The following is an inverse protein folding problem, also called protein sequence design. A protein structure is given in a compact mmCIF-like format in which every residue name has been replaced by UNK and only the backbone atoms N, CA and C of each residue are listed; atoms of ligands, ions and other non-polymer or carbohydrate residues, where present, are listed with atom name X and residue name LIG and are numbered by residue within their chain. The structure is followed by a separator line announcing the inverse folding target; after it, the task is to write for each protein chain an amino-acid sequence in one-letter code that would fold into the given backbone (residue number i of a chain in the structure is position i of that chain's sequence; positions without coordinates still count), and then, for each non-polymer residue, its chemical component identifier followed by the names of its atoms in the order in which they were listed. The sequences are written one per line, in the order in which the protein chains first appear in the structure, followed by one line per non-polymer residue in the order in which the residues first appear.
data_IF_173884740839
#
_entry.id   IF_173884740839
#
_cell.length_a   1.000
_cell.length_b   1.000
_cell.length_c   1.000
_cell.angle_alpha   90.00
_cell.angle_beta   90.00
_cell.angle_gamma   90.00
#
_symmetry.space_group_name_H-M   'P 1'
#
loop_
_entity.id
_entity.type
_entity.pdbx_description
1 polymer ?
#
# COMPACT_ATOMS: atom_id res chain seq x y z
N UNK A 1 -22.15 -24.05 -0.39
CA UNK A 1 -21.35 -23.76 0.73
C UNK A 1 -21.64 -22.04 1.18
N UNK A 2 -22.38 -21.71 1.94
CA UNK A 2 -22.75 -20.21 1.91
C UNK A 2 -21.37 -19.38 2.11
N UNK A 3 -20.95 -18.22 1.51
CA UNK A 3 -19.78 -17.52 1.76
C UNK A 3 -20.45 -16.43 3.13
N UNK A 4 -19.47 -16.67 4.40
CA UNK A 4 -19.49 -16.09 5.06
C UNK A 4 -19.08 -14.64 5.15
N UNK A 5 -18.86 -13.65 5.58
CA UNK A 5 -18.88 -12.26 5.74
C UNK A 5 -17.55 -11.64 4.98
N UNK A 6 -17.59 -11.07 3.55
CA UNK A 6 -16.72 -9.49 3.65
C UNK A 6 -14.79 -10.41 3.58
N UNK A 7 -14.59 -10.26 2.52
CA UNK A 7 -13.12 -10.47 2.14
C UNK A 7 -12.27 -9.38 2.98
N UNK A 8 -11.52 -9.93 4.01
CA UNK A 8 -10.28 -9.28 4.61
C UNK A 8 -9.43 -8.74 3.65
N UNK A 9 -9.23 -8.72 2.18
CA UNK A 9 -8.56 -7.91 1.12
C UNK A 9 -8.36 -7.02 1.49
N UNK A 10 -10.29 -6.27 1.49
CA UNK A 10 -10.29 -4.63 1.42
C UNK A 10 -9.69 -4.24 2.30
N UNK A 11 -9.59 -4.34 3.73
CA UNK A 11 -8.46 -3.64 4.79
C UNK A 11 -7.45 -4.62 4.49
N UNK A 12 -6.60 -4.79 3.86
CA UNK A 12 -5.16 -5.52 4.13
C UNK A 12 -4.01 -4.40 3.35
N UNK A 13 -5.20 -4.18 1.95
CA UNK A 13 -4.16 -3.57 1.05
C UNK A 13 -3.71 -1.83 1.25
N UNK A 14 -5.10 -1.47 1.94
CA UNK A 14 -4.88 -0.22 2.83
C UNK A 14 -3.57 0.07 3.44
N UNK A 15 -3.08 -0.52 4.37
CA UNK A 15 -2.28 -0.54 5.57
C UNK A 15 -0.86 -0.69 5.03
N UNK A 16 -1.04 -1.85 3.89
CA UNK A 16 0.43 -1.76 3.09
C UNK A 16 0.73 -0.79 2.22
N UNK A 17 -0.48 0.20 1.97
CA UNK A 17 -0.20 1.32 0.77
C UNK A 17 0.36 2.16 1.76
N UNK A 18 -0.44 2.22 2.77
CA UNK A 18 0.40 3.49 4.18
C UNK A 18 1.77 3.47 4.72
N UNK A 19 2.25 1.84 4.43
CA UNK A 19 3.16 1.46 5.16
C UNK A 19 4.51 2.02 3.96
N UNK A 20 3.82 1.42 2.84
CA UNK A 20 5.16 2.09 1.40
C UNK A 20 4.97 3.31 1.58
N UNK A 21 4.06 4.40 1.48
CA UNK A 21 3.80 5.57 1.35
C UNK A 21 4.76 6.24 2.34
N UNK A 22 5.33 5.52 3.29
CA UNK A 22 6.02 6.04 4.56
C UNK A 22 7.52 6.05 4.89
N UNK A 23 7.69 5.05 3.43
CA UNK A 23 9.53 5.29 3.28
C UNK A 23 10.06 6.34 3.46
N UNK A 24 11.41 6.28 4.04
CA UNK A 24 12.64 7.00 4.25
C UNK A 24 12.99 7.70 2.81
N UNK A 25 12.17 8.23 1.92
CA UNK A 25 12.73 8.33 0.47
C UNK A 25 11.85 9.72 0.43
N UNK A 26 12.85 10.71 -0.80
CA UNK A 26 11.99 12.17 -1.10
C UNK A 26 10.80 11.57 -2.05
N UNK A 27 9.47 12.28 -1.37
CA UNK A 27 8.37 11.44 -2.19
C UNK A 27 8.11 12.37 -3.43
N UNK A 28 8.98 13.32 -4.18
CA UNK A 28 8.76 13.43 -5.31
C UNK A 28 9.69 12.43 -6.33
N UNK A 29 10.24 11.22 -5.90
CA UNK A 29 10.66 10.30 -6.45
C UNK A 29 10.29 9.09 -6.49
N UNK A 30 8.76 8.99 -5.13
CA UNK A 30 8.23 7.80 -4.65
C UNK A 30 7.10 7.65 -5.49
N UNK A 31 6.62 6.65 -6.23
CA UNK A 31 5.07 6.45 -6.73
C UNK A 31 4.86 5.27 -6.51
N UNK A 32 3.62 4.97 -6.18
CA UNK A 32 2.93 3.96 -5.24
C UNK A 32 1.83 3.48 -6.26
N UNK A 33 1.81 2.30 -6.93
CA UNK A 33 0.47 2.46 -7.90
C UNK A 33 -0.07 0.50 -7.32
N UNK A 34 -1.30 0.54 -6.77
CA UNK A 34 -2.19 -0.45 -6.33
C UNK A 34 -2.69 -1.06 -7.80
N UNK A 35 -3.42 -1.98 -7.78
CA UNK A 35 -4.16 -2.73 -8.60
C UNK A 35 -4.84 -3.58 -7.87
N UNK A 36 -6.36 -3.41 -8.81
CA UNK A 36 -6.90 -3.97 -8.02
C UNK A 36 -7.80 -5.11 -9.32
N UNK A 37 -7.49 -6.23 -9.13
CA UNK A 37 -7.73 -7.06 -10.25
C UNK A 37 -9.54 -7.80 -10.01
N UNK A 38 -10.45 -6.85 -8.60
CA UNK A 38 -11.63 -7.24 -8.47
C UNK A 38 -12.57 -6.04 -8.97
N UNK A 39 -11.64 -4.43 -9.28
CA UNK A 39 -12.76 -3.64 -9.54
C UNK A 39 -13.70 -3.32 -8.87
N UNK A 40 -13.42 -3.27 -7.48
CA UNK A 40 -13.96 -3.17 -5.88
C UNK A 40 -14.16 -1.36 -5.75
N UNK A 41 -15.63 -1.06 -5.97
CA UNK A 41 -15.44 0.60 -5.74
C UNK A 41 -15.10 0.83 -4.09
N UNK A 42 -14.94 -0.54 -3.37
CA UNK A 42 -14.95 -0.47 -1.99
C UNK A 42 -13.38 -0.70 -1.31
N UNK A 43 -12.48 -0.69 -2.74
CA UNK A 43 -11.57 -1.30 -2.64
C UNK A 43 -10.96 0.04 -2.83
N UNK A 44 -11.54 0.71 -3.88
CA UNK A 44 -10.99 2.40 -4.37
C UNK A 44 -11.47 3.19 -3.19
N UNK A 45 -12.63 2.77 -2.52
CA UNK A 45 -12.76 3.81 -1.15
C UNK A 45 -12.05 3.75 -0.19
N UNK A 46 -11.51 2.33 0.14
CA UNK A 46 -10.31 2.16 1.29
C UNK A 46 -9.35 2.82 0.85
N UNK A 47 -8.58 3.08 -0.31
CA UNK A 47 -7.29 3.73 -0.99
C UNK A 47 -7.98 5.47 -0.64
N UNK A 48 -9.15 5.34 -1.36
CA UNK A 48 -9.14 7.02 -0.65
C UNK A 48 -9.04 7.59 0.56
N UNK A 49 -10.10 7.18 1.89
CA UNK A 49 -9.79 6.77 2.93
C UNK A 49 -8.53 6.95 3.68
N UNK A 50 -7.49 5.94 3.01
CA UNK A 50 -6.12 6.30 2.97
C UNK A 50 -5.03 7.34 2.79
N UNK A 51 -5.31 7.42 1.66
CA UNK A 51 -4.51 8.83 0.79
C UNK A 51 -5.26 10.02 1.66
N UNK A 52 -6.32 10.06 2.62
CA UNK A 52 -6.60 10.94 3.34
C UNK A 52 -6.47 11.33 4.96
N UNK A 53 -5.86 10.21 5.46
CA UNK A 53 -4.96 10.05 6.66
C UNK A 53 -3.72 9.80 6.10
N UNK A 54 -3.21 9.45 5.13
CA UNK A 54 -1.86 9.90 4.89
C UNK A 54 -1.15 11.06 4.73
N UNK A 55 -2.01 12.13 4.65
CA UNK A 55 -1.65 13.58 5.00
C UNK A 55 -1.33 13.73 6.65
N UNK A 56 -2.19 12.55 7.48
CA UNK A 56 -1.33 12.91 8.97
C UNK A 56 -0.64 12.00 9.19
N UNK A 57 -0.17 10.58 8.61
CA UNK A 57 0.61 9.33 8.97
C UNK A 57 1.70 9.66 8.91
N UNK A 58 2.24 10.66 7.38
CA UNK A 58 3.56 10.37 6.63
C UNK A 58 4.18 11.82 7.82
N UNK A 59 3.93 12.38 8.25
CA UNK A 59 4.46 13.42 8.56
C UNK A 59 4.92 13.19 10.55
N UNK A 60 3.14 12.41 11.18
CA UNK A 60 4.21 11.48 12.47
C UNK A 60 4.68 10.53 12.14
N UNK A 61 4.85 9.45 10.90
CA UNK A 61 5.57 8.81 10.98
C UNK A 61 7.43 9.69 10.99
N UNK A 62 7.27 9.86 10.13
CA UNK A 62 8.66 11.06 9.87
C UNK A 62 9.15 11.37 11.10
N UNK A 63 8.39 12.37 11.90
CA UNK A 63 8.94 12.77 12.94
C UNK A 63 9.50 12.08 14.12
N UNK A 64 8.04 10.90 14.36
CA UNK A 64 8.90 10.39 15.25
C UNK A 64 9.33 8.56 15.29
N UNK A 65 9.84 8.72 13.96
CA UNK A 65 10.78 7.46 13.82
C UNK A 65 9.85 6.19 13.92
N UNK A 66 8.83 6.07 13.03
CA UNK A 66 7.71 5.39 13.81
C UNK A 66 8.88 3.83 13.12
N UNK A 67 8.58 2.65 13.60
CA UNK A 67 8.65 1.50 12.87
C UNK A 67 7.83 0.35 13.40
N UNK A 68 7.25 -0.61 13.31
CA UNK A 68 6.78 -0.54 11.48
C UNK A 68 6.01 0.59 10.84
N UNK A 69 5.91 0.92 9.84
CA UNK A 69 5.29 2.09 8.77
C UNK A 69 4.15 1.58 8.52
N UNK A 70 3.44 0.43 8.79
CA UNK A 70 1.97 0.14 8.69
C UNK A 70 1.18 0.52 10.06
N UNK A 71 0.32 1.23 9.88
CA UNK A 71 -0.57 1.57 11.15
C UNK A 71 -1.06 0.74 11.80
N UNK A 72 -1.65 -0.28 11.29
CA UNK A 72 -2.06 -1.86 11.89
C UNK A 72 -0.59 -2.38 13.17
N UNK A 73 0.24 -2.87 11.94
CA UNK A 73 1.35 -3.58 13.08
C UNK A 73 1.91 -2.30 14.42
N UNK A 74 1.58 -1.28 13.63
CA UNK A 74 1.87 -0.05 15.13
C UNK A 74 1.76 0.17 16.18
N UNK A 75 -0.08 0.09 15.90
CA UNK A 75 -1.05 0.25 17.25
C UNK A 75 -1.24 -1.30 17.62
N UNK A 76 -0.91 -2.22 16.77
CA UNK A 76 -0.87 -3.67 17.53
C UNK A 76 -0.16 -3.85 18.89
N UNK A 77 1.86 -3.04 17.54
CA UNK A 77 2.50 -3.19 19.04
C UNK A 77 2.34 -2.73 20.41
N UNK A 78 1.58 -1.59 20.62
CA UNK A 78 1.04 -0.60 22.14
C UNK A 78 1.99 0.31 22.23
N UNK A 79 2.04 1.34 21.03
CA UNK A 79 3.85 2.38 21.20
C UNK A 79 3.26 2.73 22.17
N UNK A 80 4.63 3.06 23.31
CA UNK A 80 4.84 4.06 24.50
C UNK A 80 4.96 5.53 23.94
N UNK A 81 4.73 6.39 24.25
CA UNK A 81 5.08 7.68 24.66
C UNK A 81 6.44 8.15 25.07
N UNK A 82 7.40 9.21 24.29
CA UNK A 82 8.45 9.12 25.34
C UNK A 82 7.86 10.63 26.35
N UNK A 83 7.43 11.18 25.34
CA UNK A 83 6.65 12.53 26.49
C UNK A 83 5.31 13.24 25.99
N UNK A 84 4.88 13.97 26.73
CA UNK A 84 3.52 14.30 26.58
C UNK A 84 3.41 14.58 25.52
N UNK A 85 3.99 15.36 24.82
CA UNK A 85 3.45 15.93 23.56
C UNK A 85 3.49 14.61 22.79
N UNK A 86 4.38 13.91 22.44
CA UNK A 86 3.89 12.54 21.92
C UNK A 86 2.90 11.75 22.48
N UNK A 87 2.87 11.72 23.76
CA UNK A 87 1.19 10.93 24.00
C UNK A 87 0.15 11.75 23.42
N UNK A 88 -0.20 12.92 23.51
CA UNK A 88 -0.98 13.75 22.61
C UNK A 88 -1.20 13.87 21.24
N UNK A 89 0.46 13.42 20.57
CA UNK A 89 -0.20 13.28 19.08
C UNK A 89 -0.36 12.03 18.65
N UNK A 90 0.06 11.29 19.60
CA UNK A 90 -0.29 9.49 19.75
C UNK A 90 -1.96 9.24 19.91
N UNK A 91 -2.27 9.72 20.37
CA UNK A 91 -4.10 9.38 21.13
C UNK A 91 -4.76 10.18 19.90
N UNK A 92 -4.05 11.48 19.13
CA UNK A 92 -4.90 12.46 18.08
C UNK A 92 -4.53 11.37 17.06
N UNK A 93 -3.76 10.96 16.28
CA UNK A 93 -3.06 10.10 15.35
C UNK A 93 -3.58 8.77 15.55
N UNK A 94 -4.42 7.78 16.34
CA UNK A 94 -4.92 6.39 16.40
C UNK A 94 -6.31 6.78 16.38
N UNK A 95 -6.73 7.92 17.15
CA UNK A 95 -8.08 8.25 16.61
C UNK A 95 -8.45 8.56 15.29
N UNK A 96 -7.41 9.30 14.68
CA UNK A 96 -7.52 9.68 13.01
C UNK A 96 -7.86 7.54 12.50
N UNK A 97 -6.88 7.41 12.84
CA UNK A 97 -6.90 5.74 11.92
C UNK A 97 -8.01 4.65 12.13
N UNK A 98 -8.47 5.13 13.25
CA UNK A 98 -9.78 4.49 14.03
C UNK A 98 -10.92 4.87 13.20
N UNK A 99 -10.85 6.14 13.12
CA UNK A 99 -12.13 6.62 12.46
C UNK A 99 -12.09 5.92 10.94
N UNK A 100 -10.58 6.56 10.01
CA UNK A 100 -10.33 6.43 8.77
C UNK A 100 -10.91 4.27 8.67
N UNK A 101 -10.77 3.75 9.70
CA UNK A 101 -10.93 1.79 9.22
C UNK A 101 -12.34 1.87 10.06
N UNK A 102 -13.28 2.16 10.87
CA UNK A 102 -14.32 2.33 11.05
C UNK A 102 -15.19 3.17 10.09
N UNK A 103 -15.08 3.87 9.15
CA UNK A 103 -15.31 4.48 7.66
C UNK A 103 -15.82 3.51 6.55
N UNK A 104 -14.36 3.17 7.00
CA UNK A 104 -14.14 1.71 5.17
C UNK A 104 -15.41 0.67 5.79
N UNK A 105 -15.13 0.55 7.41
CA UNK A 105 -15.88 -0.97 7.45
C UNK A 105 -16.99 -0.99 7.82
N UNK A 106 -17.57 0.63 8.05
CA UNK A 106 -19.14 0.32 7.95
C UNK A 106 -19.42 0.76 6.65
N UNK A 107 -19.13 1.75 5.69
CA UNK A 107 -19.27 1.43 4.23
C UNK A 107 -19.27 -0.41 3.24
N UNK A 108 -18.62 -0.77 3.96
CA UNK A 108 -18.22 -2.41 3.25
C UNK A 108 -19.58 -3.00 3.94
N UNK A 109 -19.32 -3.25 5.40
CA UNK A 109 -20.52 -3.96 6.00
C UNK A 109 -21.94 -2.93 5.52
N UNK A 110 -22.41 -2.24 5.16
CA UNK A 110 -23.66 -1.68 4.66
C UNK A 110 -23.89 -1.94 3.53
N UNK A 111 -22.59 -2.03 2.93
CA UNK A 111 -22.61 -2.14 1.08
C UNK A 111 -22.76 -0.98 0.19
N UNK A 112 -22.68 0.08 0.87
CA UNK A 112 -23.07 1.51 0.91
C UNK A 112 -21.72 2.63 1.21
N UNK A 113 -21.32 3.18 -0.08
CA UNK A 113 -20.67 4.57 0.25
C UNK A 113 -21.72 6.13 0.65
N UNK A 114 -21.19 6.56 1.77
CA UNK A 114 -21.49 7.85 1.80
C UNK A 114 -21.85 8.92 0.56
N UNK A 115 -23.10 9.16 0.13
CA UNK A 115 -23.25 10.67 -0.62
C UNK A 115 -22.49 11.93 -1.15
N UNK A 116 -21.82 12.04 0.43
CA UNK A 116 -20.98 13.01 0.52
C UNK A 116 -19.37 12.58 -0.06
N UNK A 117 -18.82 11.73 0.30
CA UNK A 117 -17.58 11.24 -0.34
C UNK A 117 -17.60 11.00 -1.63
N UNK A 118 -18.28 10.49 -1.96
CA UNK A 118 -18.75 10.10 -3.64
C UNK A 118 -18.74 11.27 -4.57
N UNK A 119 -19.11 12.56 -3.98
CA UNK A 119 -18.95 14.04 -4.62
C UNK A 119 -17.58 14.20 -4.23
N UNK A 120 -17.01 14.28 -3.52
CA UNK A 120 -15.82 14.73 -3.04
C UNK A 120 -14.76 14.15 -4.34
N UNK A 121 -14.99 12.98 -5.10
CA UNK A 121 -14.04 12.50 -5.53
C UNK A 121 -14.75 12.28 -6.97
N UNK A 122 -14.79 12.46 -8.61
CA UNK A 122 -15.56 12.40 -9.56
C UNK A 122 -14.80 10.81 -10.29
N UNK A 123 -13.98 9.68 -9.51
CA UNK A 123 -13.68 8.79 -9.82
C UNK A 123 -14.85 8.06 -8.99
N UNK A 124 -15.72 8.03 -8.47
CA UNK A 124 -16.53 7.19 -8.17
C UNK A 124 -17.84 7.07 -8.97
N UNK A 125 -17.99 7.84 -9.66
CA UNK A 125 -18.96 7.64 -10.94
C UNK A 125 -18.73 6.42 -11.81
N UNK A 126 -17.61 6.19 -12.44
CA UNK A 126 -16.89 5.34 -12.88
C UNK A 126 -18.39 4.02 -12.54
N UNK A 127 -18.26 3.75 -11.26
CA UNK A 127 -19.25 2.30 -10.64
C UNK A 127 -20.92 2.56 -10.82
N UNK A 128 -21.05 3.82 -11.48
CA UNK A 128 -22.66 4.03 -11.48
C UNK A 128 -22.86 3.91 -13.12
N UNK A 129 -22.16 4.34 -13.94
CA UNK A 129 -22.61 4.67 -15.31
C UNK A 129 -21.46 3.28 -16.45
N UNK A 130 -20.35 2.73 -16.16
CA UNK A 130 -19.75 2.18 -16.65
C UNK A 130 -19.45 0.62 -16.25
N UNK A 131 -19.71 0.37 -14.97
CA UNK A 131 -19.55 -0.72 -14.27
C UNK A 131 -20.64 -2.17 -14.83
N UNK A 132 -19.72 -3.01 -15.20
CA UNK A 132 -20.89 -3.95 -15.17
C UNK A 132 -20.35 -4.82 -14.64
N UNK A 133 -19.30 -5.66 -14.80
CA UNK A 133 -19.07 -6.44 -13.40
C UNK A 133 -18.00 -6.64 -13.40
N UNK A 134 -16.83 -7.49 -12.04
CA UNK A 134 -15.87 -7.87 -11.94
C UNK A 134 -15.44 -8.15 -12.69
N UNK A 135 -16.27 -9.25 -13.97
CA UNK A 135 -15.20 -9.85 -14.81
C UNK A 135 -15.86 -8.80 -16.63
N UNK A 136 -16.07 -7.92 -16.12
CA UNK A 136 -16.78 -7.27 -17.68
C UNK A 136 -16.91 -5.51 -17.25
N UNK A 137 -15.91 -4.71 -17.53
CA UNK A 137 -15.59 -3.43 -17.03
C UNK A 137 -14.46 -2.96 -17.75
N UNK A 138 -14.40 -1.92 -18.23
CA UNK A 138 -13.42 -0.90 -19.32
C UNK A 138 -12.55 -0.24 -17.42
N UNK A 139 -11.08 -0.37 -18.45
CA UNK A 139 -9.93 0.18 -17.28
C UNK A 139 -10.58 1.45 -16.52
N UNK A 140 -10.47 1.21 -14.79
CA UNK A 140 -10.38 1.90 -14.11
C UNK A 140 -8.87 2.73 -13.69
N UNK A 141 -8.47 3.59 -14.29
CA UNK A 141 -6.74 4.42 -13.49
C UNK A 141 -7.86 5.84 -12.95
N UNK A 142 -7.13 6.07 -11.78
CA UNK A 142 -7.43 7.62 -10.97
C UNK A 142 -6.32 7.58 -10.59
N UNK A 143 -5.59 8.87 -10.43
CA UNK A 143 -4.60 9.08 -9.16
C UNK A 143 -5.13 9.97 -8.14
N UNK A 144 -5.06 9.53 -7.28
CA UNK A 144 -5.49 10.22 -5.78
C UNK A 144 -4.49 10.95 -5.55
N UNK A 145 -3.56 10.94 -5.46
CA UNK A 145 -2.13 11.40 -5.26
C UNK A 145 -1.39 12.08 -6.00
N UNK A 146 -1.54 13.29 -6.88
CA UNK A 146 -0.56 13.59 -8.04
C UNK A 146 0.79 13.94 -7.16
N UNK A 147 1.62 13.49 -6.81
CA UNK A 147 2.96 14.06 -6.55
C UNK A 147 3.92 15.57 -7.00
N UNK A 148 3.41 15.69 -8.61
CA UNK A 148 3.77 16.58 -9.12
C UNK A 148 2.82 17.99 -8.88
N UNK A 149 2.11 17.73 -8.63
CA UNK A 149 1.10 18.74 -8.26
C UNK A 149 1.30 19.59 -7.15
N UNK A 150 1.62 21.09 -6.72
CA UNK A 150 2.29 21.46 -5.47
C UNK A 150 1.51 21.34 -4.33
N UNK A 151 0.16 21.49 -4.88
CA UNK A 151 -1.27 21.29 -3.66
C UNK A 151 -1.26 19.83 -2.85
N UNK A 152 -0.76 19.13 -3.50
CA UNK A 152 -0.62 17.73 -2.86
C UNK A 152 0.14 17.68 -1.88
N UNK A 153 -0.17 17.96 -0.70
CA UNK A 153 0.84 18.02 0.68
C UNK A 153 0.18 17.55 1.89
N UNK A 154 0.93 17.75 2.60
CA UNK A 154 0.25 16.67 3.52
C UNK A 154 -0.10 18.28 5.12
N UNK A 155 0.00 18.23 6.03
CA UNK A 155 -0.73 18.79 7.09
C UNK A 155 0.45 19.53 7.63
N UNK A 156 1.88 19.52 7.32
CA UNK A 156 3.35 20.06 7.62
C UNK A 156 3.63 20.78 6.32
N UNK A 157 3.01 20.81 4.77
CA UNK A 157 2.99 21.53 3.56
C UNK A 157 4.31 20.50 3.15
N UNK A 158 4.81 19.51 3.05
CA UNK A 158 5.62 18.91 2.94
C UNK A 158 4.65 17.70 1.53
N UNK A 159 5.50 17.48 -0.03
CA UNK A 159 4.66 16.67 -0.62
C UNK A 159 4.53 15.22 -0.19
N UNK A 160 3.12 14.92 -0.97
CA UNK A 160 3.37 13.33 -0.72
C UNK A 160 3.58 12.47 -2.05
N UNK A 161 3.80 11.75 -1.84
CA UNK A 161 4.28 10.76 -2.82
C UNK A 161 3.16 10.30 -3.70
N UNK A 162 3.25 10.34 -5.27
CA UNK A 162 2.16 9.75 -6.15
C UNK A 162 1.27 8.86 -5.62
N UNK A 163 0.62 8.71 -5.78
CA UNK A 163 -0.87 7.44 -5.79
C UNK A 163 -1.98 7.12 -6.52
N UNK A 164 -1.79 5.75 -7.22
CA UNK A 164 -2.48 5.37 -8.22
C UNK A 164 -3.11 4.66 -7.76
N UNK A 165 -4.33 4.31 -8.23
CA UNK A 165 -5.17 3.15 -8.58
C UNK A 165 -5.34 2.68 -10.22
N UNK A 166 -5.28 1.41 -10.43
CA UNK A 166 -5.43 0.76 -11.20
C UNK A 166 -6.08 -0.39 -10.97
N UNK A 167 -7.85 -0.48 -11.82
CA UNK A 167 -8.16 -1.74 -12.05
C UNK A 167 -8.16 -1.75 -14.05
N UNK A 168 -7.61 -2.60 -14.15
CA UNK A 168 -7.36 -3.20 -15.32
C UNK A 168 -8.31 -3.44 -16.07
N UNK A 169 -8.99 -3.28 -17.66
CA UNK A 169 -10.11 -3.93 -18.09
C UNK A 169 -10.29 -5.15 -18.24
N UNK A 170 -11.68 -6.15 -17.84
CA UNK A 170 -12.06 -7.16 -17.99
C UNK A 170 -13.07 -8.04 -19.19
N UNK A 171 -12.75 -8.53 -19.87
CA UNK A 171 -13.64 -9.07 -20.97
C UNK A 171 -13.52 -10.64 -20.30
N UNK A 172 -15.14 -11.09 -20.47
CA UNK A 172 -15.58 -12.86 -20.09
C UNK A 172 -14.68 -13.33 -21.07
N UNK A 173 -14.52 -13.13 -22.39
CA UNK A 173 -13.63 -14.14 -23.28
C UNK A 173 -12.13 -13.56 -23.66
N UNK A 174 -11.86 -12.83 -22.70
CA UNK A 174 -10.12 -12.59 -22.47
C UNK A 174 -9.32 -13.07 -21.50
N UNK A 175 -8.38 -13.83 -21.34
CA UNK A 175 -7.53 -14.59 -20.47
C UNK A 175 -6.32 -13.55 -19.98
N UNK A 176 -7.04 -13.03 -18.48
CA UNK A 176 -6.39 -11.98 -18.09
C UNK A 176 -5.16 -12.21 -17.25
N UNK A 177 -4.90 -13.73 -16.98
CA UNK A 177 -3.27 -14.34 -16.60
C UNK A 177 -2.94 -13.81 -15.16
N UNK A 178 -4.25 -13.42 -14.24
CA UNK A 178 -4.10 -13.20 -12.91
C UNK A 178 -2.87 -12.09 -12.23
N UNK A 179 -2.08 -12.55 -11.58
CA UNK A 179 -0.80 -11.39 -10.73
C UNK A 179 -0.19 -11.11 -11.87
N UNK A 180 0.36 -11.92 -12.95
CA UNK A 180 1.39 -11.31 -14.01
C UNK A 180 0.68 -10.66 -14.70
N UNK A 181 -0.31 -10.90 -14.97
CA UNK A 181 -1.03 -9.73 -15.85
C UNK A 181 -1.52 -8.63 -15.49
N UNK A 182 -1.66 -8.39 -13.76
CA UNK A 182 -1.35 -7.33 -13.13
C UNK A 182 -0.75 -6.46 -13.09
N UNK A 183 0.60 -6.83 -12.75
CA UNK A 183 1.58 -6.70 -12.88
C UNK A 183 2.44 -6.43 -14.28
N UNK A 184 1.70 -6.67 -15.11
CA UNK A 184 2.21 -6.09 -16.79
C UNK A 184 1.46 -4.85 -16.99
N UNK A 185 0.22 -4.88 -16.37
CA UNK A 185 -0.38 -3.97 -16.76
C UNK A 185 0.24 -2.25 -15.74
N UNK A 186 0.71 -2.50 -14.63
CA UNK A 186 1.08 -1.81 -13.70
C UNK A 186 2.38 -1.15 -14.23
N UNK A 187 3.58 -2.10 -14.87
CA UNK A 187 4.09 -1.36 -15.73
C UNK A 187 4.16 -0.43 -16.63
N UNK A 188 3.36 -0.90 -17.29
CA UNK A 188 3.04 0.04 -18.81
C UNK A 188 2.38 1.37 -18.47
N UNK A 189 0.98 1.58 -17.34
CA UNK A 189 1.14 2.12 -16.57
C UNK A 189 1.78 3.36 -15.96
N UNK A 190 2.78 2.74 -15.25
CA UNK A 190 3.87 3.30 -14.60
C UNK A 190 4.92 4.20 -15.76
N UNK A 191 5.24 3.18 -16.75
CA UNK A 191 5.68 4.47 -17.69
C UNK A 191 5.70 5.36 -18.42
N UNK A 192 4.39 5.43 -18.30
CA UNK A 192 3.66 6.77 -18.53
C UNK A 192 3.12 7.80 -17.67
N UNK A 193 3.23 7.43 -16.53
CA UNK A 193 2.82 8.51 -14.89
C UNK A 193 4.26 8.87 -14.88
N UNK A 194 4.87 8.12 -14.41
CA UNK A 194 5.66 8.69 -13.21
C UNK A 194 7.39 8.18 -13.92
N UNK A 195 7.66 6.63 -14.62
CA UNK A 195 8.46 6.09 -15.63
C UNK A 195 9.88 6.24 -14.66
N UNK A 196 9.64 5.13 -13.57
CA UNK A 196 10.10 4.70 -12.08
C UNK A 196 11.73 4.15 -13.11
N UNK A 197 12.76 3.94 -12.63
CA UNK A 197 14.03 3.49 -13.02
C UNK A 197 14.56 1.98 -12.28
N UNK A 198 13.19 2.02 -11.02
CA UNK A 198 13.54 0.75 -10.00
C UNK A 198 11.84 0.41 -9.42
N UNK A 199 11.48 -0.76 -9.62
CA UNK A 199 10.38 -0.96 -9.14
C UNK A 199 10.38 -1.89 -8.06
N UNK A 200 9.86 -1.60 -6.82
CA UNK A 200 9.60 -2.55 -5.78
C UNK A 200 8.14 -3.13 -5.85
N UNK A 201 7.91 -4.81 -5.89
CA UNK A 201 7.25 -5.39 -5.51
C UNK A 201 6.38 -5.73 -4.71
N UNK A 202 5.30 -5.69 -4.01
CA UNK A 202 4.80 -5.65 -2.54
C UNK A 202 3.37 -6.07 -2.65
N UNK A 203 3.38 -7.60 -1.92
CA UNK A 203 1.85 -7.93 -1.83
C UNK A 203 0.71 -7.35 -0.35
N UNK A 204 -0.10 -7.70 -0.63
CA UNK A 204 -0.95 -6.79 -0.20
C UNK A 204 -1.02 -7.36 1.54
N UNK A 205 -0.91 -8.34 1.79
CA UNK A 205 -0.83 -8.81 2.84
C UNK A 205 1.19 -8.98 3.34
N UNK A 206 1.38 -7.74 3.09
CA UNK A 206 3.08 -7.58 3.59
C UNK A 206 2.83 -5.95 3.75
N UNK A 207 4.13 -5.80 4.62
CA UNK A 207 4.00 -3.90 4.96
C UNK A 207 5.78 -4.05 5.53
N UNK A 208 6.21 -2.83 5.02
CA UNK A 208 7.52 -2.71 5.55
C UNK A 208 8.06 -2.64 6.87
N UNK A 209 8.77 -3.48 7.19
CA UNK A 209 9.35 -2.99 8.77
C UNK A 209 10.83 -2.45 9.12
N UNK A 210 10.85 -1.72 7.99
CA UNK A 210 11.98 -0.78 7.77
C UNK A 210 11.79 0.27 6.64
N UNK A 211 11.85 1.65 7.05
CA UNK A 211 11.76 2.63 6.21
C UNK A 211 12.68 2.73 5.46
N UNK A 212 13.93 2.02 5.65
CA UNK A 212 15.20 2.39 5.02
C UNK A 212 15.37 1.49 3.99
N UNK A 213 14.75 0.54 3.63
CA UNK A 213 14.65 -0.89 2.89
C UNK A 213 14.96 -0.02 1.37
N UNK A 214 14.25 0.63 0.56
CA UNK A 214 14.37 1.53 -0.75
C UNK A 214 15.55 1.79 -1.06
N UNK A 215 16.58 2.58 0.37
CA UNK A 215 18.14 3.14 0.55
C UNK A 215 18.78 1.82 0.81
N UNK A 216 18.53 1.19 0.96
CA UNK A 216 19.27 -0.16 1.14
C UNK A 216 19.79 -0.92 -0.18
N UNK A 217 18.11 -1.53 -0.54
CA UNK A 217 18.19 -1.80 -2.30
C UNK A 217 18.97 -0.40 -3.25
N UNK A 218 18.91 0.29 -3.21
CA UNK A 218 19.36 0.98 -4.17
C UNK A 218 21.09 1.15 -3.90
N UNK A 219 21.55 1.11 -2.85
CA UNK A 219 23.02 0.87 -2.33
C UNK A 219 23.57 -0.81 -3.65
N UNK A 220 22.86 -1.31 -3.90
CA UNK A 220 23.57 -2.58 -4.80
C UNK A 220 23.31 -1.48 -6.03
N UNK A 221 22.14 -1.57 -6.57
CA UNK A 221 21.60 -0.86 -7.64
C UNK A 221 23.02 0.25 -7.93
N UNK A 222 23.03 1.28 -7.37
CA UNK A 222 23.85 1.96 -7.12
C UNK A 222 25.65 1.82 -7.29
N UNK A 223 26.03 0.63 -7.20
CA UNK A 223 27.51 0.34 -7.40
C UNK A 223 28.22 0.59 -8.39
N UNK A 224 28.98 1.39 -8.33
CA UNK A 224 29.78 1.83 -9.48
C UNK A 224 30.55 0.50 -10.48
N UNK A 225 30.46 -0.38 -9.77
CA UNK A 225 31.12 -1.88 -10.31
C UNK A 225 30.41 -3.08 -10.51
N UNK A 226 29.22 -3.06 -9.71
CA UNK A 226 28.64 -4.80 -9.89
C UNK A 226 27.11 -4.14 -10.49
N UNK A 227 26.65 -3.28 -10.17
CA UNK A 227 25.49 -2.53 -10.54
C UNK A 227 24.74 -2.90 -11.60
N UNK A 228 25.60 -3.47 -13.13
CA UNK A 228 25.23 -3.92 -14.26
C UNK A 228 25.10 -5.37 -14.25
N UNK A 229 25.21 -6.01 -13.27
CA UNK A 229 25.61 -7.57 -13.17
C UNK A 229 24.24 -7.78 -12.58
N UNK A 230 23.13 -6.66 -11.88
CA UNK A 230 22.05 -6.77 -10.23
C UNK A 230 20.83 -6.65 -10.97
N UNK A 231 20.18 -7.72 -11.44
CA UNK A 231 18.80 -7.67 -12.09
C UNK A 231 18.07 -7.72 -10.89
N UNK A 232 17.78 -7.94 -9.65
CA UNK A 232 16.92 -7.33 -8.24
C UNK A 232 17.70 -7.89 -7.05
N UNK A 233 17.16 -7.13 -6.23
CA UNK A 233 17.28 -7.69 -4.74
C UNK A 233 16.43 -7.95 -4.08
N UNK A 234 16.57 -8.69 -3.57
CA UNK A 234 15.45 -9.82 -3.04
C UNK A 234 15.62 -9.85 -1.50
N UNK A 235 14.50 -9.48 -0.35
CA UNK A 235 14.44 -9.22 0.64
C UNK A 235 14.02 -10.66 1.18
N UNK A 236 14.04 -10.95 2.60
CA UNK A 236 13.57 -12.18 3.78
C UNK A 236 12.41 -12.02 3.67
N UNK A 237 11.17 -12.72 3.02
CA UNK A 237 10.14 -12.59 4.07
C UNK A 237 9.52 -13.44 4.98
N UNK A 238 9.29 -12.29 6.31
CA UNK A 238 9.04 -12.77 7.76
C UNK A 238 7.84 -12.61 8.17
N UNK A 239 6.94 -13.83 8.19
CA UNK A 239 5.62 -13.88 8.39
C UNK A 239 5.56 -14.02 10.21
N UNK A 240 4.11 -13.21 10.63
CA UNK A 240 4.07 -13.01 12.32
C UNK A 240 2.77 -13.86 12.43
N UNK A 241 2.63 -13.94 13.61
CA UNK A 241 1.13 -15.08 14.21
C UNK A 241 1.88 -16.13 14.85
N UNK A 242 3.49 -16.60 14.89
CA UNK A 242 3.95 -17.84 14.77
C UNK A 242 3.38 -18.52 15.73
N UNK A 243 3.11 -19.68 16.07
CA UNK A 243 2.67 -20.61 17.23
C UNK A 243 4.16 -20.60 17.92
N UNK A 244 4.38 -20.99 19.48
CA UNK A 244 5.91 -21.40 19.47
C UNK A 244 6.17 -22.70 19.09
N UNK A 245 5.36 -23.62 18.69
CA UNK A 245 5.98 -24.80 17.96
C UNK A 245 6.22 -24.86 16.51
N UNK A 246 5.85 -23.60 15.69
CA UNK A 246 5.74 -23.51 14.66
C UNK A 246 5.17 -25.23 13.76
N UNK A 247 4.69 -25.71 14.02
CA UNK A 247 4.46 -27.05 13.46
C UNK A 247 3.99 -27.06 12.01
N UNK A 248 4.05 -26.27 11.21
CA UNK A 248 3.92 -25.88 9.93
C UNK A 248 4.98 -25.47 9.41
N UNK A 249 5.46 -25.10 9.81
CA UNK A 249 6.98 -24.38 9.31
C UNK A 249 6.83 -23.00 9.10
N UNK A 250 5.73 -22.07 8.87
CA UNK A 250 5.37 -21.31 8.71
C UNK A 250 6.25 -20.00 8.47
N UNK A 251 7.04 -19.81 9.75
CA UNK A 251 8.26 -19.29 9.99
C UNK A 251 9.46 -19.04 8.74
N UNK A 252 9.22 -20.40 8.00
CA UNK A 252 10.23 -20.47 6.82
C UNK A 252 11.96 -20.50 7.13
N UNK A 253 12.14 -20.10 8.35
CA UNK A 253 13.56 -19.58 8.81
C UNK A 253 14.33 -20.39 8.50
N UNK A 254 14.66 -21.62 8.16
CA UNK A 254 15.48 -22.03 6.90
C UNK A 254 16.01 -21.13 6.14
N UNK A 255 14.86 -20.96 5.06
CA UNK A 255 14.99 -20.21 4.06
C UNK A 255 15.60 -19.10 4.18
N UNK A 256 14.66 -18.28 5.13
CA UNK A 256 15.61 -17.23 5.34
C UNK A 256 17.22 -17.02 6.15
N UNK A 257 17.31 -17.71 7.10
CA UNK A 257 18.59 -17.57 8.15
C UNK A 257 19.30 -18.60 7.85
N UNK A 258 19.31 -19.13 6.67
CA UNK A 258 20.28 -20.49 6.19
C UNK A 258 20.54 -20.12 4.72
N UNK A 259 19.60 -20.11 3.85
CA UNK A 259 19.82 -20.24 2.33
C UNK A 259 20.21 -18.92 1.92
N UNK A 260 19.04 -17.89 2.34
CA UNK A 260 19.64 -16.25 1.80
C UNK A 260 21.22 -15.66 2.23
N UNK A 261 21.23 -16.42 3.35
CA UNK A 261 22.76 -15.60 4.36
C UNK A 261 23.98 -15.99 3.06
N UNK A 262 23.47 -17.22 2.51
CA UNK A 262 24.84 -17.52 1.53
C UNK A 262 25.12 -16.59 0.62
N UNK A 263 24.06 -16.42 -0.34
CA UNK A 263 23.90 -15.45 -1.36
C UNK A 263 24.36 -13.64 -1.01
N UNK A 264 24.48 -13.49 0.20
CA UNK A 264 25.14 -12.06 0.57
C UNK A 264 26.78 -11.81 1.27
N UNK A 265 27.59 -12.84 0.60
CA UNK A 265 28.81 -12.67 1.16
C UNK A 265 29.74 -12.49 0.05
#
# INVERSE_FOLDING_TARGET
MHSGPINRATTNGDHTVLSVLAYDYPPEKLSIYLSDDGGSVFTFYALFEASHFSKNWLPYCKKYKVEPRSPAAYFRSMPKPFDATHSSHLASIKKLYEEMRNRVETATNLCQIPEEVRDQHKGFSIWDDGYTSKHDHDTILKILVDGRNKEAVDVEGYRLPTLVYLAREKRPQYLHNFKAGAMNSLLRVSSEISNGAVILNVDCDMYSNNSQSIRDALCFFMDEKKSQDIGFVQFPQNFENTTKNDIYGSTLQVISQVEFHVWMA
#
